data_IF_714735216778
#
_entry.id   IF_714735216778
#
_cell.length_a   1.000
_cell.length_b   1.000
_cell.length_c   1.000
_cell.angle_alpha   90.00
_cell.angle_beta   90.00
_cell.angle_gamma   90.00
#
_symmetry.space_group_name_H-M   'P 1'
#
loop_
_entity.id
_entity.type
_entity.pdbx_description
1 polymer ?
#
# COMPACT_ATOMS: atom_id res chain seq x y z
N UNK A 1 -15.46 19.68 24.88
CA UNK A 1 -13.84 19.46 24.31
C UNK A 1 -13.40 18.79 25.71
N UNK A 2 -11.76 17.07 25.12
CA UNK A 2 -11.61 16.52 26.32
C UNK A 2 -10.78 16.66 26.59
N UNK A 3 -10.36 16.63 28.30
CA UNK A 3 -9.11 17.50 29.17
C UNK A 3 -8.16 16.77 28.24
N UNK A 4 -6.52 17.63 28.54
CA UNK A 4 -5.73 16.75 28.48
C UNK A 4 -5.20 15.56 29.36
N UNK A 5 -6.03 15.26 30.12
CA UNK A 5 -5.54 14.60 30.75
C UNK A 5 -6.45 12.92 30.65
N UNK A 6 -7.28 13.74 30.11
CA UNK A 6 -8.43 12.33 29.23
C UNK A 6 -7.72 11.80 27.99
N UNK A 7 -7.22 12.51 27.28
CA UNK A 7 -6.70 12.56 26.05
C UNK A 7 -5.18 11.99 26.53
N UNK A 8 -4.47 12.11 27.82
CA UNK A 8 -3.22 10.80 27.78
C UNK A 8 -3.73 10.00 28.71
N UNK A 9 -5.29 9.60 29.15
CA UNK A 9 -5.45 8.46 29.82
C UNK A 9 -5.71 7.42 28.55
N UNK A 10 -6.63 8.18 27.26
CA UNK A 10 -6.90 7.55 26.56
C UNK A 10 -5.68 6.98 25.39
N UNK A 11 -4.44 7.64 25.66
CA UNK A 11 -3.21 6.97 25.15
C UNK A 11 -2.50 6.04 25.52
N UNK A 12 -2.47 6.20 26.76
CA UNK A 12 -2.34 5.06 28.05
C UNK A 12 -2.62 3.38 27.75
N UNK A 13 -3.99 3.59 27.46
CA UNK A 13 -5.26 2.80 27.66
C UNK A 13 -5.26 1.88 25.92
N UNK A 14 -4.58 2.47 24.62
CA UNK A 14 -4.31 2.15 23.64
C UNK A 14 -3.78 0.92 23.28
N UNK A 15 -5.01 -0.36 23.38
CA UNK A 15 -4.16 -1.38 22.88
C UNK A 15 -3.49 -1.43 21.69
N UNK A 16 -3.00 0.03 20.71
CA UNK A 16 -2.80 -0.19 19.14
C UNK A 16 -1.09 0.81 19.67
N UNK A 17 -0.82 1.29 20.79
CA UNK A 17 0.18 2.09 21.05
C UNK A 17 1.56 1.46 20.66
N UNK A 18 1.63 0.16 20.92
CA UNK A 18 3.29 -0.74 20.64
C UNK A 18 3.16 -0.36 18.70
N UNK A 19 2.36 -0.64 18.43
CA UNK A 19 2.25 -0.59 16.56
C UNK A 19 3.19 0.88 15.97
N UNK A 20 3.09 1.91 17.07
CA UNK A 20 4.00 3.11 16.67
C UNK A 20 5.08 2.65 16.50
N UNK A 21 5.51 1.90 17.02
CA UNK A 21 7.14 1.86 16.71
C UNK A 21 7.65 0.91 15.68
N UNK A 22 6.77 0.40 15.20
CA UNK A 22 7.15 -0.46 13.49
C UNK A 22 6.88 0.67 12.80
N UNK A 23 7.01 1.96 12.60
CA UNK A 23 6.90 3.09 11.31
C UNK A 23 8.24 4.06 12.12
N UNK A 24 8.40 4.42 10.85
CA UNK A 24 9.65 5.67 11.11
C UNK A 24 9.25 6.90 10.90
N UNK A 25 9.93 7.18 12.77
CA UNK A 25 9.31 9.10 13.32
C UNK A 25 10.39 9.60 13.89
N UNK A 26 11.15 9.97 13.06
CA UNK A 26 12.31 10.34 13.47
C UNK A 26 12.44 11.91 13.93
N UNK A 27 11.02 12.49 14.07
CA UNK A 27 10.88 13.28 14.81
C UNK A 27 9.29 13.41 15.81
N UNK A 28 9.57 13.28 16.97
CA UNK A 28 8.30 13.12 17.97
C UNK A 28 7.34 14.40 18.08
N UNK A 29 8.02 15.26 17.80
CA UNK A 29 7.09 16.61 17.93
C UNK A 29 6.50 16.95 16.83
N UNK A 30 6.86 16.71 15.68
CA UNK A 30 5.61 16.57 14.90
C UNK A 30 4.67 15.85 15.05
N UNK A 31 4.06 16.68 14.81
CA UNK A 31 2.07 16.25 14.60
C UNK A 31 1.53 16.45 13.12
N UNK A 32 1.82 14.68 12.97
CA UNK A 32 1.25 14.46 11.52
C UNK A 32 -0.01 13.99 10.98
N UNK A 33 -0.90 14.25 10.67
CA UNK A 33 -2.28 13.91 10.36
C UNK A 33 -2.66 14.15 8.90
N UNK A 34 -1.81 13.99 7.89
CA UNK A 34 -2.10 13.98 6.59
C UNK A 34 -1.49 12.43 5.72
N UNK A 35 -2.10 11.39 7.08
CA UNK A 35 -1.98 10.17 6.64
C UNK A 35 -2.74 9.36 5.57
N UNK A 36 -3.33 10.08 5.32
CA UNK A 36 -4.67 9.65 3.88
C UNK A 36 -3.43 10.01 2.31
N UNK A 37 -3.16 10.89 3.04
CA UNK A 37 -2.09 11.48 1.17
C UNK A 37 -0.91 10.63 1.65
N UNK A 38 -0.17 10.71 2.86
CA UNK A 38 0.72 9.52 2.28
C UNK A 38 1.44 9.23 3.53
N UNK A 39 0.80 8.16 3.95
CA UNK A 39 1.50 7.10 5.28
C UNK A 39 2.82 7.48 5.93
N UNK A 40 2.88 7.23 7.13
CA UNK A 40 4.61 6.71 7.45
C UNK A 40 4.88 5.54 7.01
N UNK A 41 6.10 5.66 6.86
CA UNK A 41 6.98 4.55 6.14
C UNK A 41 7.12 3.57 7.06
N UNK A 42 6.75 2.18 7.49
CA UNK A 42 7.69 1.28 8.17
C UNK A 42 8.52 0.89 7.77
N UNK A 43 8.93 0.17 9.48
CA UNK A 43 10.62 0.02 9.14
C UNK A 43 10.68 -1.16 8.66
N UNK A 44 9.95 -2.34 8.79
CA UNK A 44 10.15 -3.41 8.04
C UNK A 44 10.21 -3.07 6.18
N UNK A 45 9.13 -1.71 6.09
CA UNK A 45 9.66 -1.45 4.34
C UNK A 45 11.03 -1.04 3.95
N UNK A 46 12.08 0.14 5.08
CA UNK A 46 12.94 0.43 4.82
C UNK A 46 13.73 -0.86 4.69
N UNK A 47 13.76 -1.83 5.45
CA UNK A 47 14.57 -3.28 5.60
C UNK A 47 14.48 -3.34 4.50
N UNK A 48 13.27 -4.09 3.63
CA UNK A 48 12.72 -4.48 2.61
C UNK A 48 13.40 -3.87 1.06
N UNK A 49 13.29 -2.93 1.63
CA UNK A 49 14.09 -1.85 0.23
C UNK A 49 15.49 -2.10 -0.17
N UNK A 50 15.90 -1.64 1.37
CA UNK A 50 17.42 -1.95 1.45
C UNK A 50 18.34 -3.30 0.89
N UNK A 51 17.58 -4.68 1.15
CA UNK A 51 17.34 -5.85 1.04
C UNK A 51 17.28 -5.99 -0.75
N UNK A 52 16.58 -5.42 -1.17
CA UNK A 52 16.41 -5.24 -2.66
C UNK A 52 17.51 -4.74 -3.09
N UNK A 53 17.84 -3.57 -3.21
CA UNK A 53 18.82 -2.81 -3.50
C UNK A 53 20.07 -3.61 -3.52
N UNK A 54 20.39 -3.77 -2.06
CA UNK A 54 21.94 -4.33 -2.11
C UNK A 54 21.95 -5.68 -2.12
N UNK A 55 20.97 -6.80 -2.25
CA UNK A 55 20.87 -8.17 -2.19
C UNK A 55 20.82 -8.62 -3.63
N UNK A 56 19.36 -8.42 -4.21
CA UNK A 56 18.42 -9.21 -5.11
C UNK A 56 19.12 -8.10 -6.42
N UNK A 57 19.10 -6.65 -6.29
CA UNK A 57 19.53 -6.21 -7.55
C UNK A 57 21.20 -6.14 -7.50
N UNK A 58 22.02 -5.59 -6.94
CA UNK A 58 22.94 -5.35 -7.07
C UNK A 58 24.25 -6.88 -6.96
N UNK A 59 23.38 -7.83 -6.14
CA UNK A 59 23.86 -8.96 -5.98
C UNK A 59 23.59 -10.31 -6.66
N UNK A 60 22.34 -10.19 -7.14
CA UNK A 60 21.55 -11.44 -7.64
C UNK A 60 21.91 -11.01 -9.14
N UNK A 61 21.67 -9.81 -9.94
CA UNK A 61 21.41 -9.06 -11.52
C UNK A 61 19.65 -9.24 -11.55
N UNK A 62 20.42 -10.63 -12.78
CA UNK A 62 19.32 -10.78 -13.98
C UNK A 62 18.33 -12.00 -12.97
N UNK A 63 18.88 -12.58 -11.96
CA UNK A 63 18.34 -13.95 -11.65
C UNK A 63 17.31 -13.32 -10.46
N UNK A 64 17.33 -12.67 -9.88
CA UNK A 64 16.34 -11.77 -8.99
C UNK A 64 14.81 -11.79 -10.08
N UNK A 65 14.81 -11.68 -11.62
CA UNK A 65 13.73 -11.50 -12.19
C UNK A 65 12.89 -13.32 -11.70
N UNK A 66 13.45 -14.28 -11.53
CA UNK A 66 12.41 -15.42 -11.24
C UNK A 66 11.51 -15.27 -10.30
N UNK A 67 11.58 -14.29 -9.36
CA UNK A 67 10.68 -14.07 -7.98
C UNK A 67 9.81 -12.48 -8.22
N UNK A 68 10.69 -11.94 -8.66
CA UNK A 68 10.28 -10.08 -9.15
C UNK A 68 9.18 -10.46 -10.06
N UNK A 69 9.42 -10.82 -11.31
CA UNK A 69 7.98 -10.88 -11.86
C UNK A 69 7.05 -11.77 -11.20
N UNK A 70 6.69 -12.36 -10.13
CA UNK A 70 5.35 -12.58 -9.68
C UNK A 70 4.97 -12.35 -8.28
N UNK A 71 6.13 -11.12 -8.05
CA UNK A 71 5.94 -10.13 -6.88
C UNK A 71 4.20 -9.35 -7.64
N UNK A 72 3.36 -8.77 -8.39
CA UNK A 72 2.31 -8.33 -8.88
C UNK A 72 1.20 -9.20 -8.01
N UNK A 73 1.32 -9.87 -8.51
CA UNK A 73 0.15 -11.53 -8.17
C UNK A 73 0.54 -12.01 -6.33
N UNK A 74 1.86 -12.10 -6.06
CA UNK A 74 2.44 -12.20 -4.35
C UNK A 74 1.50 -11.15 -3.57
N UNK A 75 1.94 -9.99 -4.06
CA UNK A 75 1.05 -9.19 -3.51
C UNK A 75 -0.03 -8.79 -3.21
N UNK A 76 -0.88 -8.92 -4.58
CA UNK A 76 -1.98 -8.95 -4.72
C UNK A 76 -2.91 -9.99 -3.78
N UNK A 77 -2.51 -11.52 -4.00
CA UNK A 77 -3.17 -12.24 -3.14
C UNK A 77 -2.88 -11.91 -1.62
N UNK A 78 -1.97 -11.08 -0.79
CA UNK A 78 -1.61 -10.72 0.36
C UNK A 78 -2.87 -9.21 0.61
N UNK A 79 -3.43 -8.22 -0.27
CA UNK A 79 -4.36 -7.75 -0.18
C UNK A 79 -5.80 -8.11 -0.67
N UNK A 80 -5.95 -9.20 -1.27
CA UNK A 80 -6.76 -9.86 -1.68
C UNK A 80 -7.79 -10.66 -0.59
N UNK A 81 -6.92 -11.25 0.73
CA UNK A 81 -7.38 -11.48 1.62
C UNK A 81 -7.85 -10.07 2.37
N UNK A 82 -7.19 -9.31 2.34
CA UNK A 82 -8.27 -8.31 3.34
C UNK A 82 -9.22 -7.54 2.78
N UNK A 83 -9.20 -7.71 1.33
CA UNK A 83 -10.74 -7.39 0.55
C UNK A 83 -11.52 -8.74 0.31
N UNK A 84 -11.27 -10.09 0.84
CA UNK A 84 -12.22 -10.58 0.46
C UNK A 84 -12.41 -11.17 -1.14
N UNK A 85 -11.21 -10.93 -2.01
CA UNK A 85 -11.04 -11.75 -2.81
C UNK A 85 -10.50 -13.17 -2.72
N UNK A 86 -10.49 -13.69 -3.74
CA UNK A 86 -9.88 -15.24 -3.83
C UNK A 86 -8.72 -15.61 -4.51
N UNK A 87 -8.13 -15.97 -4.36
CA UNK A 87 -5.97 -16.25 -4.78
C UNK A 87 -6.33 -15.80 -6.45
N UNK A 88 -5.27 -14.75 -7.17
CA UNK A 88 -4.99 -14.78 -8.32
C UNK A 88 -6.27 -13.53 -8.94
N UNK A 89 -7.15 -12.63 -8.30
CA UNK A 89 -8.25 -11.97 -8.48
C UNK A 89 -7.44 -10.73 -8.09
N UNK A 90 -6.44 -10.46 -7.57
CA UNK A 90 -6.12 -8.91 -7.20
C UNK A 90 -4.61 -8.78 -7.66
N UNK A 91 -4.32 -8.03 -8.51
CA UNK A 91 -3.23 -7.84 -8.97
C UNK A 91 -2.36 -6.57 -8.76
N UNK A 92 -1.28 -6.48 -8.30
CA UNK A 92 -0.47 -4.84 -8.23
C UNK A 92 0.05 -4.23 -9.10
N UNK A 93 -0.36 -3.41 -9.81
CA UNK A 93 0.12 -2.60 -10.91
C UNK A 93 1.14 -1.04 -10.51
N UNK A 94 1.75 -0.55 -12.01
CA UNK A 94 2.07 1.02 -11.75
C UNK A 94 1.29 1.99 -11.00
N UNK A 95 0.42 2.56 -11.15
CA UNK A 95 -0.34 3.34 -10.94
C UNK A 95 -1.90 3.13 -10.99
N UNK A 96 -2.97 4.62 -9.66
CA UNK A 96 -4.20 4.23 -9.98
C UNK A 96 -4.43 5.11 -11.85
N UNK A 97 -3.52 5.54 -12.50
CA UNK A 97 -4.21 6.13 -13.36
C UNK A 97 -3.83 5.11 -14.41
N UNK A 98 -2.87 3.99 -14.41
CA UNK A 98 -2.80 3.42 -15.26
C UNK A 98 -3.42 2.39 -14.96
N UNK A 99 -4.07 1.72 -14.08
CA UNK A 99 -5.25 0.67 -13.42
C UNK A 99 -6.59 1.43 -14.18
N UNK A 100 -6.84 2.48 -14.00
CA UNK A 100 -8.25 2.84 -14.11
C UNK A 100 -8.24 2.97 -15.58
N UNK A 101 -7.23 3.10 -16.66
CA UNK A 101 -6.71 3.50 -18.04
C UNK A 101 -7.08 2.07 -18.56
N UNK A 102 -6.72 0.93 -17.96
CA UNK A 102 -6.58 -0.80 -18.00
C UNK A 102 -8.02 -1.23 -17.90
N UNK A 103 -8.40 -1.02 -16.90
CA UNK A 103 -9.75 -1.29 -16.51
C UNK A 103 -10.96 -1.00 -17.38
N UNK A 104 -11.25 0.63 -17.75
CA UNK A 104 -12.17 0.89 -18.44
C UNK A 104 -12.16 0.19 -20.19
N UNK A 105 -10.50 -0.14 -20.82
CA UNK A 105 -10.67 -0.23 -22.08
C UNK A 105 -11.12 -1.95 -21.83
N UNK A 106 -11.03 -2.77 -20.51
CA UNK A 106 -11.19 -3.88 -20.44
C UNK A 106 -12.69 -4.34 -20.79
N UNK A 107 -13.60 -3.30 -19.97
CA UNK A 107 -14.60 -3.33 -19.63
C UNK A 107 -15.60 -2.93 -20.89
N UNK A 108 -14.69 -2.16 -21.73
CA UNK A 108 -15.50 -1.23 -23.00
C UNK A 108 -15.07 -2.67 -23.84
N UNK A 109 -13.96 -3.30 -23.87
CA UNK A 109 -13.90 -4.75 -24.98
C UNK A 109 -14.55 -5.64 -24.69
N UNK A 110 -14.72 -5.59 -23.22
CA UNK A 110 -15.91 -7.19 -22.97
C UNK A 110 -17.77 -6.64 -23.04
N UNK A 111 -17.79 -5.30 -23.13
CA UNK A 111 -18.83 -4.75 -23.47
C UNK A 111 -19.25 -3.63 -24.45
N UNK A 112 -19.09 -4.52 -25.84
CA UNK A 112 -18.78 -3.01 -26.54
C UNK A 112 -20.14 -2.01 -26.99
N UNK A 113 -21.31 -2.70 -26.32
CA UNK A 113 -22.33 -2.05 -26.22
C UNK A 113 -22.32 -0.50 -25.85
N UNK A 114 -21.69 -0.19 -24.88
CA UNK A 114 -21.78 0.28 -23.21
C UNK A 114 -21.34 2.06 -23.98
N UNK A 115 -21.65 2.90 -23.20
CA UNK A 115 -20.74 3.97 -23.10
C UNK A 115 -20.17 3.98 -21.73
N UNK A 116 -19.10 5.04 -21.48
CA UNK A 116 -18.82 5.45 -20.05
C UNK A 116 -19.12 6.92 -19.80
N UNK A 117 -19.73 6.66 -18.54
CA UNK A 117 -20.73 8.09 -18.07
C UNK A 117 -19.20 8.57 -17.42
N UNK A 118 -18.96 10.10 -18.02
CA UNK A 118 -18.06 10.90 -17.12
C UNK A 118 -18.88 11.98 -16.61
N UNK A 119 -19.02 12.71 -15.36
CA UNK A 119 -19.61 13.83 -14.94
C UNK A 119 -18.13 14.83 -14.80
N UNK A 120 -18.77 15.86 -15.93
CA UNK A 120 -17.80 17.12 -15.98
C UNK A 120 -17.57 17.54 -14.70
N UNK A 121 -16.79 17.69 -13.47
CA UNK A 121 -16.35 18.93 -12.75
C UNK A 121 -16.45 20.48 -12.74
#
# INVERSE_FOLDING_TARGET
>A
MSSRQEAERLDRDDPLASVRAEFVIPDNDLVYLDGNSLGRTPNATVARLKQVVENEWAGNLISSWDHWLDMPRVVGNRMGAIIGSLPGEVAVHDSTTLNLYQGVHIALALRPDRKVLAVAA
#
